data_IF_675856196670
#
_entry.id   IF_675856196670
#
_cell.length_a   1.000
_cell.length_b   1.000
_cell.length_c   1.000
_cell.angle_alpha   90.00
_cell.angle_beta   90.00
_cell.angle_gamma   90.00
#
_symmetry.space_group_name_H-M   'P 1'
#
loop_
_entity.id
_entity.type
_entity.pdbx_description
1 polymer ?
#
# COMPACT_ATOMS: atom_id res chain seq x y z
N UNK A 1 18.34 -11.45 5.32
CA UNK A 1 16.74 -10.68 4.81
C UNK A 1 17.34 -8.79 5.21
N UNK A 2 17.38 -8.34 4.59
CA UNK A 2 17.36 -6.81 4.63
C UNK A 2 15.98 -6.25 5.38
N UNK A 3 16.64 -5.50 6.54
CA UNK A 3 15.56 -4.59 7.17
C UNK A 3 14.42 -3.68 6.50
N UNK A 4 13.08 -3.57 6.59
CA UNK A 4 12.41 -2.47 5.76
C UNK A 4 12.63 -1.15 6.46
N UNK A 5 12.63 -0.45 5.53
CA UNK A 5 12.38 1.20 5.77
C UNK A 5 11.16 1.81 6.34
N UNK A 6 10.97 2.03 7.48
CA UNK A 6 9.63 2.62 7.96
C UNK A 6 9.34 4.01 8.24
N UNK A 7 8.35 4.56 7.17
CA UNK A 7 7.79 5.76 6.97
C UNK A 7 6.70 6.13 7.97
N UNK A 8 6.20 6.65 8.62
CA UNK A 8 5.03 7.73 9.43
C UNK A 8 4.65 8.37 8.57
N UNK A 9 3.37 8.57 8.87
CA UNK A 9 2.87 10.23 8.05
C UNK A 9 1.71 10.75 8.70
N UNK A 10 1.58 11.65 9.37
CA UNK A 10 0.32 12.98 9.84
C UNK A 10 -1.01 12.56 9.41
N UNK A 11 -1.87 12.17 9.89
CA UNK A 11 -3.52 12.64 9.42
C UNK A 11 -3.28 14.23 9.62
N UNK A 12 -3.84 14.15 8.14
CA UNK A 12 -4.05 15.81 7.83
C UNK A 12 -5.39 16.35 7.51
N UNK A 13 -6.30 15.93 8.07
CA UNK A 13 -8.28 15.62 7.92
C UNK A 13 -8.64 15.28 7.12
N UNK A 14 -8.05 14.77 5.88
CA UNK A 14 -8.26 14.30 4.96
C UNK A 14 -8.37 13.01 4.71
N UNK A 15 -6.79 12.88 4.36
CA UNK A 15 -5.88 11.13 4.43
C UNK A 15 -5.68 11.11 6.14
N UNK A 16 -6.34 10.06 6.75
CA UNK A 16 -6.29 9.87 8.19
C UNK A 16 -4.70 9.15 8.35
N UNK A 17 -4.22 8.49 7.18
CA UNK A 17 -3.02 7.99 7.55
C UNK A 17 -3.49 6.57 8.96
N UNK A 18 -2.15 6.42 9.33
CA UNK A 18 -2.18 5.43 10.26
C UNK A 18 -0.83 5.68 11.29
N UNK A 19 -1.09 5.11 12.57
CA UNK A 19 -0.15 5.23 13.34
C UNK A 19 0.90 4.17 13.58
N UNK A 20 0.36 3.18 12.67
CA UNK A 20 1.61 2.35 12.56
C UNK A 20 2.39 2.37 11.20
N UNK A 21 3.38 2.57 10.88
CA UNK A 21 4.43 2.50 9.87
C UNK A 21 4.32 1.87 8.82
N UNK A 22 4.41 2.38 7.47
CA UNK A 22 4.41 2.03 5.92
C UNK A 22 6.11 1.52 6.02
N UNK A 23 5.99 -0.10 5.43
CA UNK A 23 7.27 -0.12 5.29
C UNK A 23 7.65 -0.81 4.05
N UNK A 24 8.57 -0.66 3.54
CA UNK A 24 9.42 -0.99 2.37
C UNK A 24 10.59 -1.43 1.99
N UNK A 25 10.42 -3.05 1.47
CA UNK A 25 11.32 -3.73 1.41
C UNK A 25 11.91 -3.63 0.18
N UNK A 26 13.41 -3.41 0.04
CA UNK A 26 13.96 -3.04 -0.91
C UNK A 26 14.44 -4.89 -1.61
N UNK A 27 14.27 -5.32 -2.91
CA UNK A 27 14.78 -5.75 -3.67
C UNK A 27 14.46 -7.18 -2.77
N UNK A 28 12.95 -7.57 -2.31
CA UNK A 28 12.78 -8.60 -0.80
C UNK A 28 12.31 -9.52 -1.71
N UNK A 29 11.52 -9.14 -3.12
CA UNK A 29 10.71 -10.37 -4.06
C UNK A 29 11.41 -10.56 -5.44
N UNK A 30 10.72 -11.51 -5.69
CA UNK A 30 11.17 -11.72 -7.30
C UNK A 30 10.80 -10.84 -8.13
N UNK A 31 11.64 -10.59 -9.39
CA UNK A 31 11.16 -9.69 -10.19
C UNK A 31 9.99 -10.01 -11.29
N UNK A 32 9.04 -10.85 -10.37
CA UNK A 32 8.25 -11.47 -11.43
C UNK A 32 6.44 -11.89 -11.30
N UNK A 33 5.68 -11.26 -11.55
CA UNK A 33 4.53 -11.24 -10.74
C UNK A 33 4.11 -12.73 -9.94
N UNK A 34 4.34 -13.86 -10.77
CA UNK A 34 3.52 -15.41 -10.27
C UNK A 34 5.35 -15.73 -8.89
N UNK A 35 6.24 -15.21 -8.93
CA UNK A 35 7.04 -15.07 -8.23
C UNK A 35 6.61 -14.39 -6.53
N UNK A 36 6.21 -12.93 -6.98
CA UNK A 36 5.49 -12.09 -6.13
C UNK A 36 3.95 -12.41 -5.41
N UNK A 37 3.32 -13.27 -6.02
CA UNK A 37 1.98 -13.84 -5.59
C UNK A 37 2.47 -15.53 -4.82
N UNK A 38 3.31 -16.10 -5.09
CA UNK A 38 4.03 -16.84 -4.43
C UNK A 38 4.37 -16.66 -3.08
N UNK A 39 5.00 -15.55 -3.10
CA UNK A 39 5.93 -14.92 -1.81
C UNK A 39 4.23 -14.45 -0.87
N UNK A 40 3.51 -13.60 -1.24
CA UNK A 40 2.42 -13.05 -0.69
C UNK A 40 1.39 -14.13 -0.29
N UNK A 41 1.63 -15.23 -0.92
CA UNK A 41 0.27 -16.33 -0.56
C UNK A 41 1.02 -17.13 0.41
N UNK A 42 2.29 -17.49 0.65
CA UNK A 42 3.07 -18.38 1.79
C UNK A 42 3.15 -16.99 2.97
N UNK A 43 2.79 -16.30 3.05
CA UNK A 43 3.11 -15.05 4.03
C UNK A 43 1.51 -15.20 4.85
N UNK A 44 0.39 -15.70 4.45
CA UNK A 44 -0.86 -16.03 4.33
C UNK A 44 -1.80 -14.17 3.97
N UNK A 45 -1.08 -13.63 2.68
CA UNK A 45 -1.49 -12.36 1.99
C UNK A 45 -2.06 -13.43 0.31
N UNK A 46 -3.09 -13.40 0.67
CA UNK A 46 -4.00 -13.61 -0.54
C UNK A 46 -3.63 -12.84 -1.69
N UNK A 47 -2.98 -13.27 -3.06
CA UNK A 47 -3.02 -12.47 -3.83
C UNK A 47 -4.28 -11.73 -4.31
N UNK A 48 -4.91 -10.40 -4.85
CA UNK A 48 -5.84 -9.79 -5.42
C UNK A 48 -5.84 -9.79 -6.75
N UNK A 49 -5.05 -9.07 -6.69
CA UNK A 49 -4.92 -8.03 -8.11
C UNK A 49 -3.30 -7.83 -9.29
N UNK A 50 -3.37 -7.90 -10.17
CA UNK A 50 -2.41 -7.15 -10.92
C UNK A 50 -2.52 -5.87 -11.59
N UNK A 51 -1.94 -5.03 -11.51
CA UNK A 51 -2.16 -3.25 -12.21
C UNK A 51 -1.13 -2.48 -11.74
N UNK A 52 -1.53 -1.29 -11.38
CA UNK A 52 -1.36 -0.24 -11.31
C UNK A 52 -1.06 0.29 -9.79
N UNK A 53 -0.63 2.02 -9.40
CA UNK A 53 -1.24 2.73 -8.35
C UNK A 53 -2.13 3.70 -9.34
N UNK A 54 -3.08 4.03 -8.29
CA UNK A 54 -4.00 4.88 -9.54
C UNK A 54 -3.63 6.45 -9.10
N UNK A 55 -3.65 7.48 -10.00
CA UNK A 55 -2.85 8.68 -9.93
C UNK A 55 -3.88 9.27 -9.75
N UNK A 56 -4.15 9.45 -8.28
CA UNK A 56 -4.86 9.92 -7.31
C UNK A 56 -4.99 9.56 -6.02
N UNK A 57 -5.06 10.41 -5.54
CA UNK A 57 -4.87 9.96 -3.73
C UNK A 57 -6.22 9.40 -3.21
N UNK A 58 -6.14 8.25 -2.72
CA UNK A 58 -6.45 7.36 -1.92
C UNK A 58 -6.42 6.57 -0.71
N UNK A 59 -7.04 5.60 -0.01
CA UNK A 59 -6.73 5.04 1.11
C UNK A 59 -7.55 3.96 1.22
N UNK A 60 -7.29 2.74 2.59
CA UNK A 60 -8.43 1.65 2.42
C UNK A 60 -8.50 1.42 4.01
N UNK A 61 -9.77 2.44 4.47
CA UNK A 61 -9.83 2.30 5.99
C UNK A 61 -10.02 1.26 6.78
N UNK A 62 -10.52 -0.14 6.06
CA UNK A 62 -10.54 -1.19 6.58
C UNK A 62 -9.85 -2.41 5.97
N UNK A 63 -8.66 -2.28 5.68
CA UNK A 63 -8.02 -3.10 5.25
C UNK A 63 -6.13 -2.73 5.12
N UNK A 64 -5.14 -3.77 6.05
CA UNK A 64 -3.87 -2.92 5.04
C UNK A 64 -4.03 -4.15 4.03
N UNK A 65 -2.44 -3.16 3.12
CA UNK A 65 -2.37 -3.50 1.95
C UNK A 65 -0.55 -4.06 1.47
N UNK A 66 -0.37 -5.14 0.53
CA UNK A 66 0.78 -5.32 0.14
C UNK A 66 0.84 -5.20 -1.13
N UNK A 67 1.83 -4.48 -1.47
CA UNK A 67 2.28 -4.16 -3.13
C UNK A 67 3.99 -4.65 -3.27
N UNK A 68 3.38 -5.87 -4.72
CA UNK A 68 4.89 -6.01 -4.94
C UNK A 68 4.94 -5.63 -6.13
N UNK A 69 6.23 -5.08 -7.17
CA UNK A 69 6.75 -4.68 -8.01
C UNK A 69 7.19 -5.51 -8.65
N UNK A 70 6.48 -5.88 -9.80
CA UNK A 70 7.08 -7.31 -10.84
C UNK A 70 7.56 -6.55 -11.94
N UNK A 71 7.42 -5.77 -12.40
CA UNK A 71 8.09 -4.69 -13.53
C UNK A 71 7.80 -3.93 -13.46
N UNK A 72 8.84 -2.80 -13.67
CA UNK A 72 8.89 -1.25 -13.93
C UNK A 72 9.66 -0.60 -12.86
N UNK A 73 8.70 0.61 -12.91
CA UNK A 73 9.22 1.92 -11.84
C UNK A 73 8.17 2.42 -11.72
N UNK A 74 8.03 3.11 -10.20
CA UNK A 74 6.76 4.45 -10.18
C UNK A 74 7.52 5.24 -8.85
N UNK A 75 6.87 6.14 -9.69
CA UNK A 75 7.35 7.20 -7.93
C UNK A 75 6.00 7.64 -7.95
N UNK A 76 5.50 7.15 -6.38
CA UNK A 76 4.37 6.96 -5.40
C UNK A 76 4.66 8.12 -4.07
N UNK A 77 3.50 8.78 -4.28
CA UNK A 77 3.53 9.77 -2.91
C UNK A 77 2.38 8.91 -2.03
N UNK A 78 2.99 8.57 -1.21
CA UNK A 78 2.47 7.95 0.45
C UNK A 78 2.00 8.88 1.45
N UNK A 79 1.19 9.00 1.70
CA UNK A 79 0.74 9.60 3.35
C UNK A 79 0.21 10.90 2.63
N UNK A 80 -0.45 10.93 1.59
CA UNK A 80 -1.57 12.38 1.27
C UNK A 80 -0.76 13.24 1.07
N UNK A 81 -0.75 14.64 0.26
CA UNK A 81 -0.16 15.71 -0.21
C UNK A 81 0.97 16.76 0.84
N UNK A 82 1.02 16.05 1.89
CA UNK A 82 1.99 16.61 2.52
C UNK A 82 2.69 15.19 2.90
N UNK A 83 2.70 14.15 2.28
CA UNK A 83 3.72 12.65 2.47
C UNK A 83 4.62 13.18 1.70
N UNK A 84 5.09 11.34 1.72
CA UNK A 84 6.40 11.62 0.71
C UNK A 84 6.54 10.83 -0.33
N UNK A 85 7.24 11.24 -1.60
CA UNK A 85 7.28 10.07 -2.61
C UNK A 85 8.86 9.30 -2.51
N UNK A 86 8.23 8.16 -2.87
CA UNK A 86 8.71 7.01 -3.10
C UNK A 86 9.35 6.48 -4.29
N UNK A 87 10.57 5.74 -4.96
CA UNK A 87 10.41 5.80 -5.88
C UNK A 87 10.71 3.58 -5.71
N UNK A 88 9.77 3.26 -6.72
CA UNK A 88 9.71 1.97 -6.30
C UNK A 88 10.15 0.85 -7.82
N UNK A 89 11.05 0.11 -7.23
CA UNK A 89 11.38 -1.03 -8.68
C UNK A 89 11.13 -2.26 -8.43
N UNK A 90 11.09 -2.88 -9.74
CA UNK A 90 10.76 -4.49 -9.70
C UNK A 90 11.38 -5.18 -8.35
N UNK A 91 10.95 -6.34 -7.92
CA UNK A 91 11.69 -6.65 -6.71
C UNK A 91 11.05 -6.44 -5.35
N UNK A 92 10.81 -4.91 -5.40
CA UNK A 92 10.40 -4.25 -3.87
C UNK A 92 8.82 -4.46 -3.51
N UNK A 93 8.60 -4.69 -2.32
CA UNK A 93 7.27 -5.01 -1.17
C UNK A 93 6.92 -3.72 -0.95
N UNK A 94 6.30 -2.96 -0.82
CA UNK A 94 5.62 -1.95 0.11
C UNK A 94 4.16 -2.85 1.00
N UNK A 95 4.33 -2.17 2.31
CA UNK A 95 3.26 -2.95 3.46
C UNK A 95 2.73 -1.62 3.99
N UNK A 96 1.20 -1.28 3.49
CA UNK A 96 0.90 -0.22 3.99
C UNK A 96 -0.33 -0.39 4.87
N UNK A 97 -0.29 0.22 6.21
CA UNK A 97 -1.30 -0.05 7.17
C UNK A 97 -2.22 0.68 6.95
N UNK A 98 -3.85 0.11 7.19
CA UNK A 98 -5.05 0.63 6.90
C UNK A 98 -5.06 2.13 7.17
N UNK A 99 -5.47 3.09 5.68
CA UNK A 99 -5.39 4.48 5.83
C UNK A 99 -4.32 5.53 5.65
N UNK A 100 -3.71 4.47 5.57
CA UNK A 100 -2.62 5.29 4.51
C UNK A 100 -2.15 5.76 3.22
N UNK A 101 -2.86 6.90 2.47
CA UNK A 101 -2.74 7.64 1.25
C UNK A 101 -1.25 7.07 0.74
N UNK A 102 -2.54 6.71 -0.42
CA UNK A 102 -1.13 6.46 -1.97
C UNK A 102 -1.41 7.38 -2.52
N UNK A 103 -0.88 7.76 -3.52
CA UNK A 103 -1.04 8.29 -5.25
C UNK A 103 0.31 8.00 -6.01
N UNK A 104 -0.26 7.81 -7.74
CA UNK A 104 0.75 7.70 -8.29
C UNK A 104 0.89 8.82 -8.83
N UNK A 105 2.36 9.36 -8.87
CA UNK A 105 3.23 10.42 -9.60
C UNK A 105 3.63 9.92 -11.10
N UNK A 106 4.11 9.38 -11.09
CA UNK A 106 4.89 8.66 -12.50
C UNK A 106 5.11 7.31 -12.55
N UNK A 107 4.94 6.74 -13.77
CA UNK A 107 5.23 5.18 -14.00
C UNK A 107 6.19 4.99 -15.33
N UNK A 108 6.83 3.91 -15.08
CA UNK A 108 7.19 3.36 -16.78
C UNK A 108 6.46 2.53 -17.38
N UNK A 109 6.14 2.58 -18.49
CA UNK A 109 5.18 1.75 -19.16
C UNK A 109 4.86 0.59 -18.75
N UNK A 110 5.89 -0.15 -19.03
CA UNK A 110 5.67 -1.86 -18.20
C UNK A 110 5.81 -1.98 -16.71
N UNK A 111 5.12 -0.55 -16.06
CA UNK A 111 5.01 -1.25 -14.95
C UNK A 111 3.70 -2.41 -14.39
N UNK A 112 4.18 -3.35 -13.66
CA UNK A 112 3.10 -4.69 -13.07
C UNK A 112 3.12 -4.46 -11.58
N UNK A 113 2.29 -4.12 -10.89
CA UNK A 113 2.33 -4.27 -9.65
C UNK A 113 1.14 -5.29 -8.98
N UNK A 114 1.48 -6.25 -8.16
CA UNK A 114 1.06 -7.49 -7.19
C UNK A 114 0.52 -6.52 -6.35
N UNK A 115 -1.03 -6.79 -6.21
CA UNK A 115 -1.54 -6.14 -4.49
C UNK A 115 -2.19 -7.68 -3.87
N UNK A 116 -2.11 -7.18 -2.69
CA UNK A 116 -2.65 -8.43 -1.84
C UNK A 116 -3.07 -7.59 -0.40
N UNK A 117 -4.37 -8.23 0.39
CA UNK A 117 -4.26 -7.99 1.28
C UNK A 117 -4.62 -9.18 2.57
N UNK A 118 -4.21 -8.84 3.99
CA UNK A 118 -4.49 -10.26 5.12
C UNK A 118 -5.39 -10.93 4.43
N UNK A 119 -5.34 -12.54 4.92
CA UNK A 119 -6.05 -13.82 4.86
C UNK A 119 -7.48 -13.44 5.80
N UNK A 120 -7.41 -12.44 6.54
CA UNK A 120 -8.46 -12.02 7.68
C UNK A 120 -8.81 -10.65 7.40
N UNK A 121 -8.35 -10.41 6.35
CA UNK A 121 -8.91 -8.92 6.29
C UNK A 121 -10.19 -9.16 5.57
N UNK A 122 -11.09 -8.04 5.86
CA UNK A 122 -12.08 -7.43 5.29
C UNK A 122 -12.04 -7.14 4.34
N UNK A 123 -13.10 -7.01 3.24
CA UNK A 123 -13.48 -6.83 1.42
C UNK A 123 -12.83 -5.49 1.62
N UNK A 124 -11.55 -4.93 0.98
CA UNK A 124 -11.38 -3.49 1.03
C UNK A 124 -12.31 -2.57 0.66
N UNK A 125 -12.49 -1.38 1.12
CA UNK A 125 -12.96 0.02 0.83
C UNK A 125 -12.22 0.78 0.34
N UNK A 126 -12.55 2.14 -0.31
CA UNK A 126 -11.49 3.05 -1.25
C UNK A 126 -12.26 4.29 -0.88
N UNK A 127 -11.34 5.23 0.10
CA UNK A 127 -12.03 6.17 0.27
C UNK A 127 -10.93 7.08 -0.96
N UNK A 128 -11.42 8.51 -1.22
CA UNK A 128 -10.90 9.26 -2.31
C UNK A 128 -9.92 10.85 -0.88
N UNK A 129 -10.31 10.77 0.30
CA UNK A 129 -9.69 11.58 0.93
C UNK A 129 -10.55 12.76 1.38
N UNK A 130 -12.43 12.39 0.86
CA UNK A 130 -12.89 13.55 1.31
C UNK A 130 -13.00 13.57 2.69
N UNK A 131 -13.14 15.16 2.89
CA UNK A 131 -13.17 15.57 5.14
C UNK A 131 -14.37 14.58 5.40
N UNK A 132 -15.62 14.64 5.03
CA UNK A 132 -16.47 14.15 5.18
C UNK A 132 -16.37 12.19 5.85
N UNK A 133 -15.52 12.06 5.09
CA UNK A 133 -15.25 10.69 5.24
C UNK A 133 -14.24 10.17 6.50
N UNK A 134 -13.64 11.11 7.34
CA UNK A 134 -12.27 11.19 8.03
C UNK A 134 -12.43 10.41 9.14
N UNK A 135 -13.45 10.68 9.80
CA UNK A 135 -14.01 10.08 11.20
C UNK A 135 -14.81 9.04 11.30
N UNK A 136 -15.46 8.48 10.33
CA UNK A 136 -15.95 7.19 10.20
C UNK A 136 -14.38 6.09 9.79
N UNK A 137 -13.57 6.60 8.87
CA UNK A 137 -12.20 6.10 8.35
C UNK A 137 -11.48 5.99 9.87
N UNK A 138 -11.27 6.97 10.36
CA UNK A 138 -10.38 7.04 11.92
C UNK A 138 -10.78 5.66 12.53
N UNK A 139 -12.56 5.48 12.51
CA UNK A 139 -13.34 4.26 13.73
C UNK A 139 -12.45 3.01 13.36
N UNK A 140 -12.46 2.78 11.56
CA UNK A 140 -12.63 1.77 11.11
C UNK A 140 -10.97 1.12 10.80
N UNK A 141 -10.18 1.97 11.13
CA UNK A 141 -8.61 1.79 10.85
C UNK A 141 -7.89 0.81 12.29
N UNK A 142 -8.52 1.76 13.12
CA UNK A 142 -8.35 1.21 14.68
C UNK A 142 -9.06 0.04 14.86
N UNK A 143 -10.12 -0.56 14.18
CA UNK A 143 -10.10 -2.26 14.19
C UNK A 143 -9.85 -2.80 13.39
N UNK A 144 -9.25 -2.61 12.55
CA UNK A 144 -8.41 -3.67 11.58
C UNK A 144 -7.57 -4.43 12.27
N UNK A 145 -7.79 -5.95 12.09
CA UNK A 145 -6.64 -6.54 12.96
C UNK A 145 -5.74 -6.57 12.62
N UNK A 146 -4.91 -7.51 13.14
CA UNK A 146 -3.04 -7.62 12.73
C UNK A 146 -3.12 -8.63 11.80
N UNK A 147 -2.01 -8.60 10.92
CA UNK A 147 -2.21 -9.84 9.62
C UNK A 147 -1.62 -10.94 10.00
#
# INVERSE_FOLDING_TARGET
MTEPQAFTFTDDGAIPNSKLPLLVYRAAAPADAAGIERLFAANRWPPAWRDAVHPYHHYHPNAHEALGVARGQAKVLFGGPEGQVLEVSAGDVVVLPAGVGHCKQWQTDDLLIVGAYPDNSARPETNRGKPEEHDEAVRSIATVPQP
#
